data_IF_371747661546
#
_entry.id   IF_371747661546
#
_cell.length_a   1.000
_cell.length_b   1.000
_cell.length_c   1.000
_cell.angle_alpha   90.00
_cell.angle_beta   90.00
_cell.angle_gamma   90.00
#
_symmetry.space_group_name_H-M   'P 1'
#
loop_
_entity.id
_entity.type
_entity.pdbx_description
1 polymer ?
#
# COMPACT_ATOMS: atom_id res chain seq x y z
N UNK A 1 58.81 -10.63 -60.02
CA UNK A 1 57.71 -11.77 -59.53
C UNK A 1 57.14 -11.09 -58.82
N UNK A 2 55.73 -9.94 -59.56
CA UNK A 2 55.06 -8.91 -58.93
C UNK A 2 53.73 -8.80 -59.05
N UNK A 3 52.94 -10.41 -58.87
CA UNK A 3 51.72 -10.77 -59.53
C UNK A 3 51.11 -11.12 -58.60
N UNK A 4 51.33 -11.57 -57.54
CA UNK A 4 50.75 -12.13 -56.05
C UNK A 4 50.19 -11.10 -55.34
N UNK A 5 49.25 -10.11 -55.96
CA UNK A 5 48.84 -8.74 -55.52
C UNK A 5 47.57 -9.46 -54.97
N UNK A 6 47.28 -9.47 -53.51
CA UNK A 6 46.15 -8.48 -53.01
C UNK A 6 44.96 -9.39 -52.63
N UNK A 7 44.97 -10.83 -53.05
CA UNK A 7 43.80 -11.53 -52.35
C UNK A 7 43.70 -11.95 -51.48
N UNK A 8 44.33 -11.50 -50.28
CA UNK A 8 44.18 -11.96 -49.11
C UNK A 8 43.62 -10.65 -48.25
N UNK A 9 43.55 -9.54 -48.91
CA UNK A 9 43.38 -8.18 -48.54
C UNK A 9 41.74 -8.12 -48.65
N UNK A 10 40.54 -8.94 -49.15
CA UNK A 10 39.59 -8.38 -49.34
C UNK A 10 38.13 -9.49 -48.74
N UNK A 11 38.98 -10.16 -47.64
CA UNK A 11 37.60 -10.34 -46.84
C UNK A 11 37.92 -10.73 -45.20
N UNK A 12 38.27 -9.17 -44.78
CA UNK A 12 37.80 -9.12 -43.58
C UNK A 12 36.61 -8.85 -43.79
N UNK A 13 35.31 -9.63 -43.77
CA UNK A 13 33.94 -9.38 -43.61
C UNK A 13 33.62 -7.94 -42.54
N UNK A 14 33.17 -7.01 -42.80
CA UNK A 14 32.81 -5.93 -42.37
C UNK A 14 31.97 -6.49 -41.75
N UNK A 15 32.43 -7.25 -40.55
CA UNK A 15 31.62 -7.76 -38.97
C UNK A 15 31.63 -5.57 -38.25
N UNK A 16 31.05 -5.11 -38.94
CA UNK A 16 30.40 -4.27 -38.11
C UNK A 16 28.89 -5.04 -37.34
N UNK A 17 29.41 -5.66 -36.51
CA UNK A 17 28.84 -5.64 -35.33
C UNK A 17 28.34 -4.80 -34.66
N UNK A 18 27.35 -4.01 -35.16
CA UNK A 18 26.64 -2.98 -34.56
C UNK A 18 26.44 -3.10 -33.07
N UNK A 19 27.43 -3.01 -32.41
CA UNK A 19 27.14 -3.61 -31.09
C UNK A 19 26.93 -2.25 -30.71
N UNK A 20 25.03 -2.14 -30.33
CA UNK A 20 24.83 -1.08 -29.72
C UNK A 20 24.99 -1.72 -28.64
N UNK A 21 25.45 -0.65 -27.93
CA UNK A 21 26.07 -0.64 -26.20
C UNK A 21 24.95 -0.46 -26.01
N UNK A 22 24.56 -1.47 -25.17
CA UNK A 22 23.27 -1.40 -24.48
C UNK A 22 23.55 -0.33 -23.28
N UNK A 23 22.04 0.51 -22.96
CA UNK A 23 22.48 1.69 -22.20
C UNK A 23 22.56 1.52 -21.10
N UNK A 24 23.43 1.85 -19.94
CA UNK A 24 23.49 1.56 -18.53
C UNK A 24 22.34 1.30 -17.97
N UNK A 25 22.00 0.65 -16.97
CA UNK A 25 21.39 0.67 -15.68
C UNK A 25 21.21 1.80 -15.27
N UNK A 26 21.81 2.22 -14.89
CA UNK A 26 21.95 3.94 -14.24
C UNK A 26 21.28 5.05 -15.33
N UNK A 27 22.17 5.07 -16.81
CA UNK A 27 21.71 5.79 -17.25
C UNK A 27 20.05 5.94 -17.55
N UNK A 28 19.74 4.84 -17.87
CA UNK A 28 18.04 4.62 -18.25
C UNK A 28 17.30 5.04 -17.29
N UNK A 29 17.82 4.89 -15.43
CA UNK A 29 16.88 5.45 -14.43
C UNK A 29 17.53 6.64 -14.11
N UNK A 30 18.73 7.50 -14.37
CA UNK A 30 18.74 8.56 -14.13
C UNK A 30 17.88 9.66 -15.10
N UNK A 31 17.64 9.36 -16.72
CA UNK A 31 17.02 9.89 -17.46
C UNK A 31 15.52 9.72 -17.10
N UNK A 32 14.66 8.54 -16.64
CA UNK A 32 13.60 8.32 -16.31
C UNK A 32 13.34 9.37 -15.25
N UNK A 33 14.58 9.48 -13.83
CA UNK A 33 14.13 10.38 -12.73
C UNK A 33 14.10 11.97 -13.02
N UNK A 34 14.94 12.26 -14.09
CA UNK A 34 15.12 13.77 -15.02
C UNK A 34 13.80 13.86 -15.54
N UNK A 35 13.23 12.97 -16.29
CA UNK A 35 11.87 13.04 -16.78
C UNK A 35 10.40 13.28 -15.64
N UNK A 36 10.49 12.26 -14.75
CA UNK A 36 9.93 12.59 -13.97
C UNK A 36 9.83 13.59 -12.93
N UNK A 37 10.97 14.41 -12.61
CA UNK A 37 10.81 15.79 -11.76
C UNK A 37 10.71 16.87 -13.23
N UNK A 38 10.99 16.83 -14.72
CA UNK A 38 10.36 17.71 -15.24
C UNK A 38 9.02 17.25 -15.06
N UNK A 39 8.21 16.46 -15.27
CA UNK A 39 6.85 16.52 -14.86
C UNK A 39 6.59 17.21 -13.73
N UNK A 40 7.25 16.80 -13.08
CA UNK A 40 6.90 17.60 -11.12
C UNK A 40 6.85 18.89 -11.54
N UNK A 41 7.62 19.33 -12.08
CA UNK A 41 7.84 21.40 -12.64
C UNK A 41 6.19 21.63 -13.01
N UNK A 42 6.13 21.05 -14.25
CA UNK A 42 5.49 20.95 -15.19
C UNK A 42 4.02 21.35 -14.50
N UNK A 43 3.96 20.55 -13.49
CA UNK A 43 2.67 20.05 -12.85
C UNK A 43 2.81 21.25 -11.61
N UNK A 44 3.62 21.35 -10.94
CA UNK A 44 3.34 22.79 -9.94
C UNK A 44 3.25 23.95 -10.89
N UNK A 45 3.82 24.48 -12.26
CA UNK A 45 3.73 25.50 -13.22
C UNK A 45 2.66 25.03 -14.02
N UNK A 46 1.56 24.34 -13.40
CA UNK A 46 -0.01 24.47 -13.55
C UNK A 46 -0.16 24.44 -15.18
N UNK A 47 1.05 23.88 -15.69
CA UNK A 47 1.46 22.91 -17.18
C UNK A 47 0.64 21.75 -17.07
N UNK A 48 -0.91 21.24 -17.70
CA UNK A 48 -1.52 19.72 -17.08
C UNK A 48 -0.81 18.66 -18.19
N UNK A 49 -1.12 19.28 -19.74
CA UNK A 49 -0.64 18.23 -20.49
C UNK A 49 0.55 18.66 -21.03
N UNK A 50 1.44 19.22 -21.14
CA UNK A 50 3.02 18.83 -21.00
C UNK A 50 3.09 18.19 -19.81
N UNK A 51 2.56 18.33 -18.54
CA UNK A 51 3.19 17.31 -17.30
C UNK A 51 2.77 15.72 -17.24
N UNK A 52 1.38 15.46 -18.23
CA UNK A 52 1.45 14.46 -18.46
C UNK A 52 1.92 13.99 -19.63
N UNK A 53 2.65 15.00 -20.58
CA UNK A 53 3.43 13.83 -21.59
C UNK A 53 4.39 13.71 -20.64
N UNK A 54 5.38 14.36 -20.35
CA UNK A 54 6.51 14.65 -19.38
C UNK A 54 6.20 12.86 -18.32
N UNK A 55 5.54 12.87 -17.96
CA UNK A 55 5.10 11.42 -16.99
C UNK A 55 5.08 10.15 -17.59
N UNK A 56 4.07 10.49 -18.93
CA UNK A 56 4.09 9.60 -20.12
C UNK A 56 5.87 8.93 -20.64
N UNK A 57 6.83 10.03 -20.65
CA UNK A 57 8.00 9.85 -21.24
C UNK A 57 8.69 9.17 -20.13
N UNK A 58 8.61 9.50 -18.96
CA UNK A 58 9.18 8.75 -17.26
C UNK A 58 8.77 7.63 -17.77
N UNK A 59 7.50 6.68 -17.66
CA UNK A 59 7.06 6.08 -17.69
C UNK A 59 7.65 4.98 -18.73
N UNK A 60 7.96 5.61 -19.69
CA UNK A 60 8.47 4.45 -21.11
C UNK A 60 9.81 4.46 -20.61
N UNK A 61 10.44 5.44 -20.01
CA UNK A 61 12.04 4.71 -19.69
C UNK A 61 12.38 4.07 -18.91
N UNK A 62 11.05 4.08 -17.67
CA UNK A 62 11.29 2.64 -16.72
C UNK A 62 11.18 1.58 -16.91
N UNK A 63 9.77 1.62 -17.99
CA UNK A 63 9.24 0.17 -19.03
C UNK A 63 10.54 -0.39 -19.63
N UNK A 64 11.66 0.66 -20.30
CA UNK A 64 12.68 -0.16 -20.84
C UNK A 64 13.78 -0.39 -20.02
N UNK A 65 13.84 0.36 -19.00
CA UNK A 65 14.54 0.08 -17.65
C UNK A 65 13.95 -1.95 -17.39
N UNK A 66 12.88 -1.99 -17.23
CA UNK A 66 12.30 -3.50 -16.40
C UNK A 66 12.65 -4.30 -18.00
N UNK A 67 12.65 -3.81 -19.25
CA UNK A 67 12.49 -4.64 -20.12
C UNK A 67 14.03 -5.67 -20.53
N UNK A 68 15.10 -4.37 -20.47
CA UNK A 68 16.26 -4.14 -20.77
C UNK A 68 17.11 -5.02 -19.38
N UNK A 69 16.78 -5.13 -18.14
CA UNK A 69 17.55 -5.36 -16.62
C UNK A 69 16.25 -6.04 -15.71
N UNK A 70 15.76 -7.15 -16.23
CA UNK A 70 14.47 -7.59 -15.64
C UNK A 70 14.81 -8.07 -14.55
N UNK A 71 15.93 -8.48 -14.17
CA UNK A 71 17.02 -9.20 -12.89
C UNK A 71 17.44 -8.07 -11.96
N UNK A 72 17.11 -7.23 -12.10
CA UNK A 72 18.10 -5.91 -11.25
C UNK A 72 17.42 -6.05 -10.10
N UNK A 73 18.43 -5.85 -9.06
CA UNK A 73 17.91 -5.40 -8.45
C UNK A 73 16.92 -3.98 -7.32
N UNK A 74 16.81 -3.20 -8.24
CA UNK A 74 16.23 -2.30 -8.96
C UNK A 74 14.82 -2.34 -9.27
N UNK A 75 14.66 -3.20 -9.82
CA UNK A 75 13.52 -3.80 -10.48
C UNK A 75 12.05 -3.27 -9.64
N UNK A 76 12.12 -4.07 -8.39
CA UNK A 76 11.16 -3.38 -7.00
C UNK A 76 10.48 -1.68 -7.06
N UNK A 77 11.61 -1.23 -6.69
CA UNK A 77 11.24 0.41 -6.68
C UNK A 77 10.94 0.78 -8.01
N UNK A 78 11.77 0.13 -9.28
CA UNK A 78 11.07 0.90 -10.72
C UNK A 78 9.25 0.77 -11.00
N UNK A 79 9.13 -0.57 -10.63
CA UNK A 79 7.37 -0.98 -10.51
C UNK A 79 7.15 -0.36 -9.83
N UNK A 80 7.25 0.01 -8.51
CA UNK A 80 6.43 1.30 -7.77
C UNK A 80 6.76 2.47 -8.29
N UNK A 81 7.74 2.69 -8.62
CA UNK A 81 8.07 3.94 -9.48
C UNK A 81 6.78 4.56 -10.22
N UNK A 82 6.82 3.34 -11.39
CA UNK A 82 5.35 3.62 -12.50
C UNK A 82 4.17 3.37 -11.92
N UNK A 83 3.58 2.71 -10.61
CA UNK A 83 3.32 2.83 -10.02
C UNK A 83 2.31 3.83 -9.54
N UNK A 84 3.19 4.80 -8.89
CA UNK A 84 3.22 5.81 -8.40
C UNK A 84 2.75 7.09 -9.14
N UNK A 85 3.14 7.14 -9.79
CA UNK A 85 3.23 7.80 -11.38
C UNK A 85 1.43 7.64 -11.84
N UNK A 86 1.15 6.64 -12.20
CA UNK A 86 -0.31 6.82 -12.27
C UNK A 86 -0.97 6.70 -11.11
N UNK A 87 -0.91 6.80 -10.21
CA UNK A 87 -2.12 7.24 -8.78
C UNK A 87 -1.65 8.45 -8.35
N UNK A 88 -0.90 9.05 -8.32
CA UNK A 88 -0.59 10.49 -7.57
C UNK A 88 -0.52 11.42 -9.06
N UNK A 89 -0.47 11.16 -10.36
CA UNK A 89 -0.64 12.22 -11.19
C UNK A 89 -0.93 11.67 -12.31
N UNK A 90 -1.58 10.57 -12.70
CA UNK A 90 -2.28 10.19 -14.16
C UNK A 90 -3.87 9.56 -13.61
N UNK A 91 -3.80 9.59 -12.73
CA UNK A 91 -4.87 9.10 -11.80
C UNK A 91 -5.43 7.79 -12.51
N UNK A 92 -4.68 7.15 -13.16
CA UNK A 92 -5.09 5.81 -13.95
C UNK A 92 -4.86 4.75 -13.14
N UNK A 93 -6.10 4.51 -12.10
CA UNK A 93 -5.99 3.30 -11.61
C UNK A 93 -5.96 1.99 -11.96
N UNK A 94 -6.39 1.89 -12.96
CA UNK A 94 -6.50 0.69 -13.80
C UNK A 94 -4.50 0.22 -13.93
N UNK A 95 -4.31 0.95 -14.43
CA UNK A 95 -2.33 0.83 -14.98
C UNK A 95 -1.81 0.62 -13.82
N UNK A 96 -2.36 1.72 -12.12
CA UNK A 96 -1.51 1.51 -10.95
C UNK A 96 -1.51 0.16 -10.98
N UNK A 97 -2.69 -0.37 -10.50
CA UNK A 97 -2.79 -1.58 -9.68
C UNK A 97 -2.45 -2.70 -11.04
N UNK A 98 -1.82 -2.69 -12.30
CA UNK A 98 -1.32 -3.78 -12.99
C UNK A 98 0.34 -4.00 -12.63
N UNK A 99 0.49 -2.46 -12.41
CA UNK A 99 2.11 -2.98 -12.14
C UNK A 99 2.62 -3.26 -10.69
N UNK A 100 1.54 -2.44 -9.19
CA UNK A 100 1.91 -2.95 -8.36
C UNK A 100 1.71 -4.69 -8.54
N UNK A 101 0.51 -5.07 -9.15
CA UNK A 101 0.37 -7.13 -9.40
C UNK A 101 1.37 -7.31 -10.11
N UNK A 102 1.99 -6.59 -11.06
CA UNK A 102 3.41 -7.43 -11.67
C UNK A 102 5.01 -7.16 -10.65
N UNK A 103 4.66 -6.36 -9.78
CA UNK A 103 5.92 -6.20 -8.30
C UNK A 103 5.43 -6.99 -7.49
N UNK A 104 4.30 -7.56 -7.02
CA UNK A 104 4.00 -8.58 -5.94
C UNK A 104 4.26 -9.68 -6.58
N UNK A 105 3.88 -9.75 -8.02
CA UNK A 105 3.89 -11.27 -8.32
C UNK A 105 5.34 -11.99 -8.83
N UNK A 106 6.68 -10.85 -9.09
CA UNK A 106 7.68 -10.73 -9.74
C UNK A 106 8.64 -10.77 -8.70
N UNK A 107 8.53 -9.79 -7.49
CA UNK A 107 9.10 -9.40 -6.22
C UNK A 107 8.54 -9.52 -5.17
N UNK A 108 7.88 -10.89 -5.20
CA UNK A 108 6.87 -10.94 -3.83
C UNK A 108 7.76 -11.00 -2.64
N UNK A 109 9.30 -11.00 -2.48
CA UNK A 109 9.77 -10.74 -1.00
C UNK A 109 10.37 -9.24 -0.94
N UNK A 110 9.81 -8.06 -1.35
CA UNK A 110 10.61 -7.10 -1.68
C UNK A 110 9.59 -6.46 -0.73
N UNK A 111 10.09 -5.32 0.15
CA UNK A 111 9.30 -4.00 0.87
C UNK A 111 8.44 -3.69 -0.05
N UNK A 112 8.83 -3.61 -1.66
CA UNK A 112 7.82 -2.76 -2.18
C UNK A 112 7.12 -4.17 -3.50
N UNK A 113 7.14 -5.33 -3.03
CA UNK A 113 6.39 -6.02 -3.17
C UNK A 113 5.27 -6.54 -2.25
N UNK A 114 5.53 -6.06 -0.79
CA UNK A 114 4.37 -5.68 0.04
C UNK A 114 3.54 -4.77 0.15
N UNK A 115 4.64 -3.50 -0.03
CA UNK A 115 3.52 -2.43 -0.01
C UNK A 115 2.72 -2.15 -1.55
N UNK A 116 3.30 -3.12 -2.32
CA UNK A 116 2.32 -3.21 -3.65
C UNK A 116 1.01 -3.67 -3.74
N UNK A 117 1.43 -4.96 -2.78
CA UNK A 117 -0.16 -5.90 -2.39
C UNK A 117 -0.54 -5.05 -1.48
N UNK A 118 -0.16 -4.36 -0.36
CA UNK A 118 -1.52 -3.75 0.49
C UNK A 118 -1.66 -2.28 -0.52
N UNK A 119 -1.05 -1.41 -1.49
CA UNK A 119 -1.49 -0.20 -2.66
C UNK A 119 -2.80 -0.56 -3.37
N UNK A 120 -2.89 -2.31 -4.23
CA UNK A 120 -3.93 -2.76 -4.89
C UNK A 120 -4.98 -2.64 -4.17
N UNK A 121 -5.00 -3.03 -2.78
CA UNK A 121 -6.53 -3.21 -1.87
C UNK A 121 -6.89 -1.65 -1.85
N UNK A 122 -5.62 -0.67 -1.27
CA UNK A 122 -6.24 0.64 -1.03
C UNK A 122 -6.48 1.57 -2.08
N UNK A 123 -6.29 1.03 -3.43
CA UNK A 123 -6.68 1.57 -4.41
C UNK A 123 -8.13 1.62 -4.86
N UNK A 124 -8.28 0.26 -4.98
CA UNK A 124 -9.86 -0.62 -4.84
C UNK A 124 -10.73 0.26 -3.58
N UNK A 125 -10.20 0.39 -2.35
CA UNK A 125 -10.89 0.85 -1.27
C UNK A 125 -11.48 2.54 -1.67
N UNK A 126 -9.96 3.36 -1.84
CA UNK A 126 -10.57 4.69 -2.02
C UNK A 126 -10.52 5.42 -2.63
N UNK A 127 -9.73 4.71 -3.90
CA UNK A 127 -9.74 5.77 -5.43
C UNK A 127 -11.04 4.97 -6.61
N UNK A 128 -11.61 3.83 -6.24
CA UNK A 128 -11.99 3.39 -6.64
C UNK A 128 -13.57 3.03 -6.46
N UNK A 129 -13.91 3.37 -5.50
CA UNK A 129 -15.28 2.90 -4.38
C UNK A 129 -15.84 1.18 -4.25
N UNK A 130 -14.55 0.33 -5.09
CA UNK A 130 -15.19 -1.09 -5.32
C UNK A 130 -15.14 -1.83 -3.86
N UNK A 131 -15.94 -1.64 -3.41
CA UNK A 131 -15.50 -2.30 -2.20
C UNK A 131 -15.23 -3.85 -1.87
N UNK A 132 -15.89 -4.75 -2.85
CA UNK A 132 -15.95 -5.93 -2.78
C UNK A 132 -14.35 -6.18 -3.67
N UNK A 133 -13.86 -5.30 -4.44
CA UNK A 133 -12.62 -5.93 -4.82
C UNK A 133 -11.47 -5.34 -3.62
N UNK A 134 -11.75 -4.45 -3.01
CA UNK A 134 -11.01 -4.19 -1.71
C UNK A 134 -10.95 -4.81 -0.76
N UNK A 135 -12.18 -5.59 -0.14
CA UNK A 135 -12.12 -6.81 0.82
C UNK A 135 -11.55 -7.67 0.37
N UNK A 136 -11.51 -8.10 -0.86
CA UNK A 136 -11.08 -9.42 -1.38
C UNK A 136 -9.03 -9.23 -1.53
N UNK A 137 -8.95 -8.50 -1.81
CA UNK A 137 -7.46 -7.69 -1.81
C UNK A 137 -6.95 -7.41 -0.61
N UNK A 138 -7.59 -6.86 0.35
CA UNK A 138 -7.18 -6.62 1.66
C UNK A 138 -6.96 -8.03 2.54
N UNK A 139 -8.10 -9.32 2.89
CA UNK A 139 -7.85 -10.21 2.84
C UNK A 139 -6.60 -11.00 2.33
N UNK A 140 -6.37 -10.92 1.30
CA UNK A 140 -5.13 -11.71 0.47
C UNK A 140 -3.73 -11.04 1.22
N UNK A 141 -4.13 -9.58 1.41
CA UNK A 141 -2.70 -8.89 1.68
C UNK A 141 -2.31 -9.67 3.09
N UNK A 142 -3.84 -9.41 4.41
CA UNK A 142 -3.52 -10.02 5.34
C UNK A 142 -3.23 -11.33 5.37
N UNK A 143 -3.87 -12.24 4.43
CA UNK A 143 -3.23 -14.15 4.50
C UNK A 143 -1.97 -14.03 4.32
N UNK A 144 -1.19 -13.19 3.95
CA UNK A 144 0.06 -13.59 3.65
C UNK A 144 0.87 -12.80 4.42
N UNK A 145 0.58 -11.71 5.21
CA UNK A 145 1.02 -10.86 5.72
C UNK A 145 -0.09 -10.33 7.23
N UNK A 146 0.26 -11.33 7.83
CA UNK A 146 -1.15 -11.61 8.80
C UNK A 146 -0.60 -10.41 10.20
N UNK A 147 1.12 -9.79 10.28
CA UNK A 147 1.09 -9.26 11.14
C UNK A 147 2.27 -8.58 10.79
N UNK A 148 2.50 -6.98 11.35
CA UNK A 148 3.53 -5.97 11.00
C UNK A 148 4.90 -7.11 11.59
N UNK A 149 6.24 -7.07 10.67
CA UNK A 149 7.13 -7.63 11.76
C UNK A 149 8.58 -6.69 12.13
N UNK A 150 8.59 -5.50 11.42
CA UNK A 150 8.68 -3.66 11.46
C UNK A 150 7.84 -3.26 12.89
N UNK A 151 8.41 -2.72 13.67
CA UNK A 151 7.53 -1.82 14.62
C UNK A 151 7.16 -0.55 14.22
N UNK A 152 8.05 -0.17 13.01
CA UNK A 152 7.31 1.01 12.49
C UNK A 152 6.35 1.06 10.87
N UNK A 153 6.22 -0.51 10.87
CA UNK A 153 5.09 -0.78 9.53
C UNK A 153 4.10 -0.96 10.24
N UNK A 154 2.76 -0.13 10.21
CA UNK A 154 1.68 -0.32 9.92
C UNK A 154 0.54 -0.63 8.89
N UNK A 155 1.20 -1.47 8.00
CA UNK A 155 0.08 -1.81 6.87
C UNK A 155 -0.66 -2.99 6.87
N UNK A 156 -0.16 -3.91 8.25
CA UNK A 156 -1.13 -5.20 8.72
C UNK A 156 -2.54 -4.27 9.64
N UNK A 157 -1.85 -3.96 10.41
CA UNK A 157 -2.84 -2.95 10.90
C UNK A 157 -3.34 -2.22 10.71
N UNK A 158 -3.38 -1.97 9.63
CA UNK A 158 -4.22 -0.54 8.54
C UNK A 158 -5.62 -1.43 7.63
N UNK A 159 -4.55 -2.72 7.35
CA UNK A 159 -5.24 -3.00 6.21
C UNK A 159 -6.29 -4.27 6.96
N UNK A 160 -6.29 -4.66 7.94
CA UNK A 160 -7.30 -5.24 8.96
C UNK A 160 -8.31 -3.54 9.30
N UNK A 161 -8.13 -3.00 10.00
CA UNK A 161 -8.83 -1.57 10.25
C UNK A 161 -9.73 -1.25 9.25
N UNK A 162 -9.05 -1.05 7.88
CA UNK A 162 -10.39 -0.66 6.84
C UNK A 162 -10.72 -2.24 6.07
N UNK A 163 -10.43 -3.21 6.58
CA UNK A 163 -11.11 -4.83 6.01
C UNK A 163 -12.16 -4.35 6.84
N UNK A 164 -12.09 -4.48 8.58
CA UNK A 164 -13.41 -4.10 9.53
C UNK A 164 -14.26 -3.15 9.10
N UNK A 165 -13.61 -1.93 8.76
CA UNK A 165 -14.49 -0.68 8.19
C UNK A 165 -15.51 -1.19 7.29
N UNK A 166 -14.87 -1.90 6.23
CA UNK A 166 -15.71 -2.63 5.07
C UNK A 166 -16.70 -3.12 5.30
N UNK A 167 -16.83 -4.38 6.53
CA UNK A 167 -17.33 -5.27 6.86
C UNK A 167 -18.80 -4.51 7.85
N UNK A 168 -18.03 -3.79 8.55
CA UNK A 168 -18.96 -2.49 9.52
C UNK A 168 -20.32 -2.00 8.46
N UNK A 169 -20.07 -1.59 7.12
CA UNK A 169 -20.96 -1.35 6.31
C UNK A 169 -21.74 -2.69 5.93
N UNK A 170 -22.25 -3.35 6.76
CA UNK A 170 -23.19 -4.41 7.01
C UNK A 170 -24.04 -4.87 6.12
N UNK A 171 -24.05 -6.21 5.11
CA UNK A 171 -25.12 -6.40 4.20
C UNK A 171 -26.11 -7.01 5.49
N UNK A 172 -27.30 -6.98 5.02
CA UNK A 172 -28.42 -7.40 5.87
C UNK A 172 -28.07 -9.01 6.34
N UNK A 173 -27.31 -9.87 4.79
CA UNK A 173 -26.94 -10.92 4.99
C UNK A 173 -26.30 -11.52 6.21
N UNK A 174 -25.63 -10.70 7.03
CA UNK A 174 -24.26 -11.10 8.76
C UNK A 174 -25.26 -10.88 9.29
N UNK A 175 -26.35 -9.87 9.16
CA UNK A 175 -27.68 -9.82 10.12
C UNK A 175 -28.48 -10.70 10.21
N UNK A 176 -28.63 -11.41 9.55
CA UNK A 176 -29.58 -12.42 8.97
C UNK A 176 -28.93 -13.76 9.55
N UNK A 177 -27.65 -14.06 9.16
CA UNK A 177 -27.05 -14.71 9.68
C UNK A 177 -26.33 -15.16 11.47
N UNK A 178 -26.49 -13.77 11.54
CA UNK A 178 -26.03 -14.25 12.96
C UNK A 178 -26.99 -14.18 13.99
N UNK A 179 -27.96 -13.36 13.60
CA UNK A 179 -29.56 -13.72 14.72
C UNK A 179 -29.70 -14.84 13.95
N UNK A 180 -29.63 -15.98 13.37
CA UNK A 180 -30.33 -16.84 12.89
C UNK A 180 -29.12 -17.99 13.92
N UNK A 181 -27.92 -17.45 14.26
CA UNK A 181 -27.04 -18.64 15.14
C UNK A 181 -27.32 -18.35 16.71
N UNK A 182 -27.83 -17.22 16.94
CA UNK A 182 -28.28 -16.73 18.81
C UNK A 182 -29.51 -17.72 19.03
N UNK A 183 -30.25 -17.48 18.12
CA UNK A 183 -31.38 -18.21 18.31
C UNK A 183 -31.77 -19.48 18.64
N UNK A 184 -30.78 -20.62 18.53
CA UNK A 184 -30.77 -22.05 18.88
C UNK A 184 -30.47 -22.23 20.34
N UNK A 185 -29.97 -21.31 21.31
CA UNK A 185 -29.52 -21.95 22.89
C UNK A 185 -30.39 -20.58 23.72
N UNK A 186 -31.02 -20.69 23.90
CA UNK A 186 -31.81 -21.10 25.44
C UNK A 186 -33.26 -21.78 25.72
N UNK A 187 -32.90 -23.19 26.11
CA UNK A 187 -34.24 -24.20 26.48
C UNK A 187 -34.74 -22.73 28.00
N UNK A 188 -36.11 -23.00 27.95
CA UNK A 188 -37.04 -22.67 29.07
C UNK A 188 -36.83 -23.65 30.36
N UNK A 189 -36.54 -22.79 31.24
CA UNK A 189 -37.26 -23.43 32.57
C UNK A 189 -38.21 -23.03 33.12
N UNK A 190 -38.92 -24.61 33.39
CA UNK A 190 -40.51 -24.80 33.69
C UNK A 190 -40.66 -24.52 35.41
N UNK A 191 -41.25 -23.25 35.32
CA UNK A 191 -41.96 -23.25 37.16
C UNK A 191 -42.46 -24.72 37.90
N UNK A 192 -42.32 -24.33 39.24
CA UNK A 192 -43.65 -24.89 40.01
C UNK A 192 -42.98 -25.33 41.52
N UNK A 193 -43.82 -25.17 42.53
CA UNK A 193 -43.80 -23.85 44.09
C UNK A 193 -43.77 -24.56 44.72
N UNK A 194 -43.76 -23.13 45.81
CA UNK A 194 -43.72 -22.60 47.08
C UNK A 194 -43.40 -23.54 48.41
N UNK A 195 -42.71 -22.98 49.53
CA UNK A 195 -43.39 -22.65 51.14
C UNK A 195 -42.43 -22.28 52.07
N UNK A 196 -42.97 -21.02 52.79
CA UNK A 196 -43.32 -20.51 53.90
C UNK A 196 -41.57 -19.93 54.61
N UNK A 197 -42.39 -18.97 55.35
CA UNK A 197 -41.69 -17.71 55.84
C UNK A 197 -40.80 -17.50 57.59
N UNK A 198 -40.57 -17.25 58.65
CA UNK A 198 -40.09 -15.84 58.85
C UNK A 198 -39.28 -15.39 59.79
N UNK A 199 -38.23 -14.43 59.46
CA UNK A 199 -38.12 -13.39 60.60
C UNK A 199 -36.63 -12.55 60.62
N UNK A 200 -37.10 -11.27 60.69
CA UNK A 200 -36.83 -9.93 61.79
C UNK A 200 -35.70 -10.00 61.88
N UNK A 201 -34.82 -8.21 62.10
CA UNK A 201 -34.20 -7.48 62.62
C UNK A 201 -32.65 -7.84 62.58
N UNK A 202 -32.33 -6.49 62.57
CA UNK A 202 -31.91 -5.11 63.14
C UNK A 202 -31.27 -3.69 62.47
N UNK A 203 -31.50 -2.72 62.49
CA UNK A 203 -30.77 -1.58 61.94
C UNK A 203 -29.68 -1.18 62.30
N UNK A 204 -28.94 -0.47 61.60
CA UNK A 204 -28.31 0.52 61.74
C UNK A 204 -27.20 1.64 60.08
N UNK A 205 -27.59 2.75 60.65
CA UNK A 205 -27.13 3.88 59.60
C UNK A 205 -25.31 4.24 60.01
N UNK A 206 -24.53 4.09 59.10
CA UNK A 206 -23.91 5.64 58.76
C UNK A 206 -23.39 5.94 57.61
N UNK A 207 -23.07 7.41 57.43
CA UNK A 207 -22.93 8.32 56.54
C UNK A 207 -21.12 8.20 56.61
N UNK A 208 -20.49 8.41 55.60
CA UNK A 208 -19.18 9.80 55.47
C UNK A 208 -19.41 9.59 53.38
N UNK A 209 -18.60 10.88 53.60
CA UNK A 209 -18.42 11.35 52.23
C UNK A 209 -16.70 11.52 52.29
N UNK A 210 -16.52 11.89 50.51
CA UNK A 210 -15.29 12.74 49.70
C UNK A 210 -14.77 11.37 48.94
N UNK A 211 -13.68 11.88 47.93
CA UNK A 211 -13.85 13.25 47.21
C UNK A 211 -13.12 12.64 46.03
N UNK A 212 -13.68 12.75 44.32
CA UNK A 212 -12.80 13.04 43.63
C UNK A 212 -11.66 13.58 43.20
N UNK A 213 -10.73 13.31 42.00
CA UNK A 213 -9.91 14.31 41.75
C UNK A 213 -10.11 14.46 39.91
N UNK A 214 -10.42 15.69 40.24
CA UNK A 214 -10.51 16.25 38.36
C UNK A 214 -9.15 16.64 38.07
N UNK A 215 -8.24 16.61 37.29
CA UNK A 215 -7.60 17.28 36.39
C UNK A 215 -7.18 17.72 35.04
N UNK A 216 -8.17 18.03 34.45
CA UNK A 216 -8.05 18.88 33.31
C UNK A 216 -6.27 19.94 33.23
N UNK A 217 -5.62 19.75 32.38
CA UNK A 217 -4.56 20.65 31.93
C UNK A 217 -4.70 20.64 30.39
N UNK A 218 -5.24 21.38 29.63
CA UNK A 218 -4.51 21.65 27.91
C UNK A 218 -3.66 22.94 27.73
N UNK A 219 -3.21 22.99 26.85
CA UNK A 219 -1.69 23.27 26.11
C UNK A 219 -1.31 24.64 26.01
N UNK A 220 -0.16 24.37 25.70
CA UNK A 220 0.56 25.75 25.54
C UNK A 220 1.29 26.88 25.87
N UNK A 221 2.74 26.37 26.27
CA UNK A 221 3.62 27.93 26.59
C UNK A 221 4.95 27.64 25.38
N UNK A 222 5.18 28.37 24.79
CA UNK A 222 6.21 28.80 23.66
C UNK A 222 7.25 29.44 24.60
N UNK A 223 8.70 28.83 24.65
CA UNK A 223 9.43 29.89 24.98
C UNK A 223 11.18 29.53 24.44
N UNK A 224 10.92 30.81 23.84
CA UNK A 224 12.35 30.92 22.81
C UNK A 224 13.76 31.19 23.43
N UNK A 225 14.72 31.50 22.94
CA UNK A 225 15.93 32.06 23.50
C UNK A 225 16.78 30.84 24.08
N UNK A 226 18.27 30.09 23.99
CA UNK A 226 19.23 31.13 23.52
C UNK A 226 20.56 30.19 23.10
N UNK A 227 20.92 30.32 21.96
CA UNK A 227 22.97 30.09 21.98
C UNK A 227 24.12 29.67 22.45
N UNK A 228 24.67 29.55 21.81
CA UNK A 228 26.05 29.12 21.68
C UNK A 228 26.38 27.47 21.86
N UNK A 229 26.99 26.32 21.21
CA UNK A 229 28.59 26.91 20.90
C UNK A 229 28.83 26.14 19.82
#
# INVERSE_FOLDING_TARGET
MQKLKILLLILIPALLLTACSKESEDSILLAAKTKLEEAKKLDSENKPEEAKKAYGEAIELYKKFLTEYPTSQKAPEVYSSIAKIYVDNLKDYPNAIKHYEELTAKHPASKEGKYGMFMVAFIYDEMLKDKEKAKVSYQKFLDKYPKDEDPNEKMSESARMMLQMLDENRSIEDIIKNTQKDSVKTETPKEEPKKEEPKKNDVKKDESKKEAPNKTIDPNATDSDTKKK
#
